data_IF_475632526517
#
_entry.id   IF_475632526517
#
_cell.length_a   1.000
_cell.length_b   1.000
_cell.length_c   1.000
_cell.angle_alpha   90.00
_cell.angle_beta   90.00
_cell.angle_gamma   90.00
#
_symmetry.space_group_name_H-M   'P 1'
#
loop_
_entity.id
_entity.type
_entity.pdbx_description
1 polymer ?
#
# COMPACT_ATOMS: atom_id res chain seq x y z
N UNK A 1 26.94 -23.07 68.99
CA UNK A 1 25.91 -22.05 68.09
C UNK A 1 26.96 -21.16 67.21
N UNK A 2 26.62 -21.91 65.92
CA UNK A 2 27.04 -21.25 64.62
C UNK A 2 27.23 -19.53 64.57
N UNK A 3 28.20 -18.67 64.78
CA UNK A 3 28.40 -17.19 64.13
C UNK A 3 26.98 -16.64 63.08
N UNK A 4 27.16 -17.65 61.83
CA UNK A 4 26.32 -17.69 60.54
C UNK A 4 25.07 -18.05 60.68
N UNK A 5 24.70 -18.85 61.85
CA UNK A 5 23.36 -19.19 61.88
C UNK A 5 22.15 -17.81 62.27
N UNK A 6 23.15 -17.51 63.59
CA UNK A 6 22.18 -15.85 64.16
C UNK A 6 22.35 -14.63 62.76
N UNK A 7 23.47 -14.61 61.98
CA UNK A 7 23.25 -13.24 60.82
C UNK A 7 22.02 -13.86 59.90
N UNK A 8 22.03 -14.90 59.86
CA UNK A 8 20.88 -15.88 58.35
C UNK A 8 19.08 -15.32 59.13
N UNK A 9 19.40 -15.34 60.42
CA UNK A 9 18.36 -15.37 61.21
C UNK A 9 18.00 -13.85 61.47
N UNK A 10 18.78 -12.97 61.91
CA UNK A 10 18.72 -10.97 61.52
C UNK A 10 18.54 -10.66 60.25
N UNK A 11 19.05 -11.46 59.11
CA UNK A 11 18.32 -10.72 57.83
C UNK A 11 17.15 -11.04 58.10
N UNK A 12 16.33 -12.39 57.99
CA UNK A 12 15.42 -12.79 58.04
C UNK A 12 14.26 -12.19 58.66
N UNK A 13 14.60 -11.34 59.84
CA UNK A 13 13.94 -10.43 60.81
C UNK A 13 13.87 -8.85 60.40
N UNK A 14 14.58 -8.55 59.50
CA UNK A 14 14.44 -7.30 59.38
C UNK A 14 14.11 -7.29 57.62
N UNK A 15 13.60 -8.70 56.99
CA UNK A 15 12.65 -8.91 55.90
C UNK A 15 11.06 -9.12 56.38
N UNK A 16 10.90 -9.09 57.68
CA UNK A 16 9.70 -9.75 58.20
C UNK A 16 9.10 -8.70 58.45
N UNK A 17 9.95 -7.28 59.19
CA UNK A 17 9.38 -6.11 60.00
C UNK A 17 8.36 -5.64 58.71
N UNK A 18 7.14 -5.28 59.84
CA UNK A 18 5.87 -4.27 59.04
C UNK A 18 7.09 -2.73 58.99
N UNK A 19 6.53 -2.56 57.92
CA UNK A 19 6.90 -1.23 57.32
C UNK A 19 8.78 -0.85 56.89
N UNK A 20 8.81 -2.09 56.71
CA UNK A 20 10.46 -2.12 55.96
C UNK A 20 10.19 -1.52 54.47
N UNK A 21 11.38 -1.53 54.03
CA UNK A 21 11.58 -1.15 52.38
C UNK A 21 11.14 -2.23 51.50
N UNK A 22 10.30 -3.09 51.88
CA UNK A 22 9.83 -4.57 51.10
C UNK A 22 8.12 -3.98 51.17
N UNK A 23 7.82 -3.38 52.45
CA UNK A 23 6.29 -3.11 52.33
C UNK A 23 6.18 -1.83 51.52
N UNK A 24 7.14 -1.10 51.54
CA UNK A 24 7.13 0.07 50.58
C UNK A 24 7.02 -0.66 48.97
N UNK A 25 8.15 -0.89 48.81
CA UNK A 25 7.96 -1.70 46.72
C UNK A 25 6.73 -2.41 47.04
N UNK A 26 6.47 -3.36 48.20
CA UNK A 26 4.88 -4.26 47.43
C UNK A 26 3.76 -2.96 47.66
N UNK A 27 3.69 -1.73 48.07
CA UNK A 27 2.44 -1.27 48.69
C UNK A 27 2.82 -0.04 47.05
N UNK A 28 3.88 0.46 46.77
CA UNK A 28 3.97 0.95 45.33
C UNK A 28 3.86 0.10 44.14
N UNK A 29 4.03 -1.23 44.11
CA UNK A 29 3.78 -2.30 42.76
C UNK A 29 2.43 -2.19 42.83
N UNK A 30 1.95 -2.51 43.97
CA UNK A 30 0.48 -2.26 44.29
C UNK A 30 -0.61 -1.43 43.62
N UNK A 31 0.01 -0.28 43.53
CA UNK A 31 -0.98 0.52 42.68
C UNK A 31 -0.39 0.85 41.32
N UNK A 32 1.03 0.83 41.38
CA UNK A 32 2.03 0.89 39.94
C UNK A 32 1.83 0.05 38.95
N UNK A 33 1.05 -1.36 39.67
CA UNK A 33 1.10 -2.47 38.05
C UNK A 33 -0.19 -1.83 38.02
N UNK A 34 -1.55 -2.07 38.38
CA UNK A 34 -2.71 -1.74 38.21
C UNK A 34 -2.71 -0.33 37.31
N UNK A 35 -2.35 0.78 37.64
CA UNK A 35 -2.22 1.61 36.99
C UNK A 35 -1.72 1.68 35.74
N UNK A 36 -0.38 0.69 35.19
CA UNK A 36 0.39 0.57 34.12
C UNK A 36 -0.77 -0.45 33.40
N UNK A 37 -1.31 -1.16 33.32
CA UNK A 37 -2.53 -1.98 32.87
C UNK A 37 -3.14 -1.04 32.77
N UNK A 38 -3.79 -0.41 33.38
CA UNK A 38 -5.07 0.47 32.97
C UNK A 38 -4.70 1.55 31.74
N UNK A 39 -3.29 1.48 32.00
CA UNK A 39 -2.83 2.59 30.77
C UNK A 39 -2.67 2.11 29.54
N UNK A 40 -1.67 0.86 29.27
CA UNK A 40 -2.01 -0.02 28.83
C UNK A 40 -3.20 -0.70 27.53
N UNK A 41 -4.34 -0.66 28.89
CA UNK A 41 -5.72 -1.02 28.27
C UNK A 41 -6.04 0.10 27.53
N UNK A 42 -6.34 1.51 27.89
CA UNK A 42 -6.54 2.61 27.53
C UNK A 42 -5.73 2.95 26.16
N UNK A 43 -4.55 2.42 26.12
CA UNK A 43 -3.57 2.94 24.50
C UNK A 43 -4.24 1.37 23.27
N UNK A 44 -4.40 0.35 24.28
CA UNK A 44 -5.07 -0.34 23.51
C UNK A 44 -6.87 -0.06 22.86
N UNK A 45 -7.23 0.52 23.54
CA UNK A 45 -8.85 0.90 23.25
C UNK A 45 -8.74 1.98 22.36
N UNK A 46 -7.67 2.83 22.81
CA UNK A 46 -7.49 4.32 21.38
C UNK A 46 -6.74 4.22 20.53
N UNK A 47 -5.85 3.24 20.71
CA UNK A 47 -5.50 2.30 19.34
C UNK A 47 -6.06 1.90 18.08
N UNK A 48 -6.52 1.40 18.24
CA UNK A 48 -7.81 0.83 16.91
C UNK A 48 -8.31 2.30 16.25
N UNK A 49 -7.91 3.28 16.82
CA UNK A 49 -8.70 4.73 16.52
C UNK A 49 -8.02 5.17 15.59
N UNK A 50 -6.65 4.78 15.43
CA UNK A 50 -5.30 5.38 14.57
C UNK A 50 -5.61 4.85 13.60
N UNK A 51 -5.71 4.85 12.27
CA UNK A 51 -5.94 4.15 10.96
C UNK A 51 -4.97 3.36 10.09
N UNK A 52 -4.62 2.33 10.82
CA UNK A 52 -3.27 1.80 10.06
C UNK A 52 -3.50 1.46 8.85
N UNK A 53 -3.26 2.90 7.80
CA UNK A 53 -3.10 3.05 6.78
C UNK A 53 -3.01 4.51 6.63
N UNK A 54 -1.64 5.48 6.95
CA UNK A 54 -1.66 6.39 6.59
C UNK A 54 -1.92 6.85 5.11
N UNK A 55 -2.82 6.83 4.68
CA UNK A 55 -2.82 7.13 3.11
C UNK A 55 -2.33 8.78 3.46
N UNK A 56 -1.50 9.20 3.75
CA UNK A 56 -0.46 10.30 3.53
C UNK A 56 -1.25 10.76 2.33
N UNK A 57 -2.35 11.55 1.75
CA UNK A 57 -2.56 12.21 0.78
C UNK A 57 -2.35 13.93 1.38
N UNK A 58 -0.72 13.85 1.18
CA UNK A 58 -0.26 14.98 1.09
C UNK A 58 -1.09 16.08 0.30
N UNK A 59 -1.69 16.63 0.53
CA UNK A 59 -3.12 17.23 -0.11
C UNK A 59 -2.09 18.71 0.08
N UNK A 60 -1.35 19.85 -0.50
CA UNK A 60 -1.07 20.88 -0.33
C UNK A 60 -1.52 21.42 -0.18
N UNK A 61 -1.76 22.16 0.52
CA UNK A 61 -3.29 22.98 1.31
C UNK A 61 -3.36 24.20 0.55
N UNK A 62 -2.43 24.35 -0.29
CA UNK A 62 -2.39 25.63 -0.94
C UNK A 62 -3.40 26.16 -2.22
N UNK A 63 -3.49 24.19 -2.60
CA UNK A 63 -4.19 24.45 -3.90
C UNK A 63 -5.62 23.75 -4.04
N UNK A 64 -6.03 23.98 -3.29
CA UNK A 64 -7.69 23.16 -2.98
C UNK A 64 -8.59 24.60 -3.44
N UNK A 65 -9.08 24.62 -4.96
CA UNK A 65 -9.88 25.33 -5.18
C UNK A 65 -11.33 24.52 -5.25
N UNK A 66 -12.39 25.06 -3.57
CA UNK A 66 -13.41 24.55 -3.77
C UNK A 66 -14.33 25.45 -4.56
N UNK A 67 -14.77 25.01 -6.03
CA UNK A 67 -15.21 26.00 -6.85
C UNK A 67 -16.72 25.24 -6.84
N UNK A 68 -17.96 25.90 -6.44
CA UNK A 68 -19.26 24.83 -6.99
C UNK A 68 -19.40 23.72 -6.88
N UNK A 69 -19.26 23.21 -5.53
CA UNK A 69 -19.47 21.62 -5.13
C UNK A 69 -18.22 20.80 -5.90
N UNK A 70 -17.38 21.01 -6.44
CA UNK A 70 -15.86 20.30 -7.13
C UNK A 70 -14.64 20.39 -6.37
N UNK A 71 -14.07 18.90 -6.11
CA UNK A 71 -12.92 19.17 -5.27
C UNK A 71 -12.15 18.91 -6.62
N UNK A 72 -11.23 19.72 -6.95
CA UNK A 72 -9.96 19.71 -7.41
C UNK A 72 -8.91 19.94 -7.14
N UNK A 73 -7.59 18.93 -7.33
CA UNK A 73 -6.30 18.55 -6.74
C UNK A 73 -5.79 18.31 -7.72
N UNK A 74 -5.09 19.83 -8.09
CA UNK A 74 -3.60 19.62 -9.21
C UNK A 74 -1.90 18.99 -8.58
N UNK A 75 -1.95 17.84 -9.56
CA UNK A 75 -0.28 17.30 -9.51
C UNK A 75 -0.77 16.38 -7.74
N UNK A 76 -1.90 15.73 -7.98
CA UNK A 76 -2.09 14.79 -6.96
C UNK A 76 -1.57 13.65 -7.00
N UNK A 77 -0.72 13.06 -5.35
CA UNK A 77 0.07 12.08 -5.42
C UNK A 77 -0.06 11.05 -4.21
N UNK A 78 -0.41 9.69 -4.79
CA UNK A 78 -0.45 9.18 -4.10
C UNK A 78 0.50 7.97 -3.58
N UNK A 79 0.98 7.56 -2.35
CA UNK A 79 2.49 6.74 -2.12
C UNK A 79 1.66 5.46 -1.25
N UNK A 80 2.11 3.62 -1.46
CA UNK A 80 1.63 3.32 -0.48
C UNK A 80 3.17 2.31 -1.02
N UNK A 81 2.51 0.93 0.01
CA UNK A 81 3.27 -0.17 -0.17
C UNK A 81 1.81 -1.16 -0.90
N UNK A 82 2.49 -2.60 -1.36
CA UNK A 82 1.72 -3.23 -1.61
C UNK A 82 1.95 -4.55 -0.93
N UNK A 83 1.05 -5.47 -0.50
CA UNK A 83 1.08 -6.78 0.08
C UNK A 83 2.62 -7.65 0.39
N UNK A 84 4.17 -6.82 -0.16
CA UNK A 84 4.94 -7.67 -0.34
C UNK A 84 6.20 -6.41 0.56
N UNK A 85 5.30 -5.02 0.86
CA UNK A 85 6.53 -4.25 1.55
C UNK A 85 7.20 -3.33 0.40
N UNK A 86 6.69 -3.76 -1.13
CA UNK A 86 7.39 -3.09 -1.96
C UNK A 86 6.61 -1.90 -2.37
N UNK A 87 7.44 -0.54 -2.20
CA UNK A 87 6.93 0.99 -2.40
C UNK A 87 6.46 1.12 -3.93
N UNK A 88 5.29 1.86 -3.70
CA UNK A 88 4.59 2.68 -5.36
C UNK A 88 3.88 3.63 -5.04
N UNK A 89 4.11 4.40 -5.90
CA UNK A 89 3.93 6.03 -6.23
C UNK A 89 2.68 5.99 -7.11
N UNK A 90 1.61 6.52 -7.20
CA UNK A 90 0.75 7.21 -8.31
C UNK A 90 1.08 8.43 -8.23
N UNK A 91 1.20 9.50 -9.52
CA UNK A 91 1.23 10.57 -9.36
C UNK A 91 -0.12 11.10 -10.48
N UNK A 92 -1.05 12.23 -10.23
CA UNK A 92 -1.79 12.68 -11.58
C UNK A 92 -1.58 14.44 -11.73
N UNK A 93 -1.61 15.15 -12.80
CA UNK A 93 -1.06 15.60 -13.01
C UNK A 93 -3.12 16.74 -12.71
N UNK A 94 -4.06 16.26 -12.78
CA UNK A 94 -4.97 16.84 -11.55
C UNK A 94 -6.21 15.56 -11.62
N UNK A 95 -6.48 15.76 -10.34
CA UNK A 95 -7.55 15.14 -9.63
C UNK A 95 -8.91 16.04 -9.54
N UNK A 96 -10.04 15.55 -10.37
CA UNK A 96 -11.51 16.35 -9.90
C UNK A 96 -12.35 15.16 -9.78
N UNK A 97 -13.08 15.50 -8.50
CA UNK A 97 -14.55 14.94 -7.98
C UNK A 97 -15.31 16.11 -8.07
N UNK A 98 -16.32 15.88 -9.68
CA UNK A 98 -17.27 16.97 -9.81
C UNK A 98 -18.19 17.40 -8.53
N UNK A 99 -18.72 16.02 -7.37
CA UNK A 99 -20.03 16.44 -6.73
C UNK A 99 -19.23 15.45 -5.61
N UNK A 100 -19.48 15.96 -4.42
CA UNK A 100 -19.40 14.96 -2.89
C UNK A 100 -20.47 13.97 -3.04
N UNK A 101 -21.65 14.18 -4.04
CA UNK A 101 -22.75 12.91 -4.24
C UNK A 101 -22.38 12.12 -5.08
N UNK A 102 -21.49 12.56 -6.27
CA UNK A 102 -20.59 11.23 -7.23
C UNK A 102 -19.12 10.66 -6.88
N UNK A 103 -19.10 9.71 -6.59
CA UNK A 103 -17.98 8.72 -5.48
C UNK A 103 -16.77 8.94 -7.15
N UNK A 104 -16.81 9.95 -8.18
CA UNK A 104 -15.96 9.29 -9.44
C UNK A 104 -15.03 10.15 -9.04
N UNK A 105 -13.75 10.05 -9.50
CA UNK A 105 -12.88 10.78 -9.54
C UNK A 105 -11.82 10.55 -10.99
N UNK A 106 -12.29 11.78 -12.06
CA UNK A 106 -11.53 11.66 -12.64
C UNK A 106 -10.40 12.12 -12.82
N UNK A 107 -9.11 11.88 -13.92
CA UNK A 107 -7.70 11.41 -13.39
C UNK A 107 -7.06 11.91 -14.80
N UNK A 108 -5.92 13.05 -15.12
CA UNK A 108 -5.14 13.32 -15.73
C UNK A 108 -3.96 13.27 -16.05
N UNK A 109 -3.30 12.50 -16.89
CA UNK A 109 -1.95 12.79 -16.81
C UNK A 109 -1.12 11.58 -15.68
N UNK A 110 -1.60 10.24 -15.41
CA UNK A 110 -1.96 9.63 -14.51
C UNK A 110 -0.05 9.18 -14.79
N UNK A 111 0.72 9.18 -14.20
CA UNK A 111 2.00 7.85 -14.05
C UNK A 111 2.30 6.96 -12.35
N UNK A 112 2.20 5.92 -12.18
CA UNK A 112 1.98 5.00 -11.47
C UNK A 112 3.94 4.20 -11.52
N UNK A 113 4.13 4.28 -10.47
CA UNK A 113 6.05 3.80 -10.36
C UNK A 113 5.78 2.94 -9.08
N UNK A 114 6.33 1.97 -9.41
CA UNK A 114 6.83 0.80 -8.37
C UNK A 114 7.99 0.24 -8.00
N UNK A 115 8.37 -0.76 -7.75
CA UNK A 115 9.84 -1.43 -7.22
C UNK A 115 9.33 -2.84 -7.33
N UNK A 116 9.49 -3.44 -8.43
CA UNK A 116 9.76 -4.76 -8.69
C UNK A 116 11.03 -5.47 -7.79
N UNK A 117 11.00 -6.87 -8.29
CA UNK A 117 12.31 -7.81 -7.81
C UNK A 117 13.25 -7.56 -8.70
N UNK A 118 13.11 -7.04 -9.97
CA UNK A 118 13.60 -6.95 -11.38
C UNK A 118 14.26 -5.98 -11.54
N UNK A 119 13.56 -4.56 -10.75
CA UNK A 119 13.53 -3.11 -10.55
C UNK A 119 12.54 -2.03 -10.73
N UNK A 120 12.77 -1.01 -11.16
CA UNK A 120 11.56 -0.56 -11.48
C UNK A 120 10.71 -0.53 -12.83
N UNK A 121 9.35 -0.67 -11.93
CA UNK A 121 8.34 -0.58 -13.50
C UNK A 121 7.23 1.30 -13.17
N UNK A 122 7.52 1.01 -14.59
CA UNK A 122 6.40 2.50 -15.13
C UNK A 122 5.59 2.34 -15.76
N UNK A 123 4.08 2.77 -15.36
CA UNK A 123 3.01 2.95 -16.10
C UNK A 123 2.37 4.18 -16.09
N UNK A 124 2.24 4.57 -17.06
CA UNK A 124 1.63 5.83 -18.12
C UNK A 124 0.45 5.82 -18.59
N UNK A 125 -0.39 6.90 -17.86
CA UNK A 125 -1.81 6.96 -19.24
C UNK A 125 -2.35 8.81 -18.93
N UNK A 126 -3.22 8.68 -20.23
CA UNK A 126 -3.10 10.14 -20.19
C UNK A 126 -5.00 10.86 -19.26
N UNK A 127 -5.49 10.01 -19.19
CA UNK A 127 -6.69 10.02 -18.62
C UNK A 127 -7.73 8.75 -17.76
N UNK A 128 -8.18 8.98 -17.00
CA UNK A 128 -8.89 7.80 -16.05
C UNK A 128 -9.73 8.19 -15.32
N UNK A 129 -10.91 7.46 -14.83
CA UNK A 129 -12.13 7.82 -13.73
C UNK A 129 -11.99 6.21 -12.76
N UNK A 130 -11.76 6.79 -11.55
CA UNK A 130 -11.91 5.63 -10.38
C UNK A 130 -13.19 6.19 -9.55
N UNK A 131 -13.95 5.00 -10.04
CA UNK A 131 -15.54 4.62 -9.07
C UNK A 131 -14.99 4.36 -7.22
N UNK A 132 -15.24 5.39 -6.64
CA UNK A 132 -14.63 4.80 -5.08
C UNK A 132 -15.80 3.62 -4.47
N UNK A 133 -16.98 3.55 -4.89
CA UNK A 133 -18.00 2.87 -4.47
C UNK A 133 -17.76 1.82 -4.96
N UNK A 134 -17.55 1.49 -6.33
CA UNK A 134 -17.54 0.20 -6.77
C UNK A 134 -15.64 -0.51 -7.11
N UNK A 135 -14.90 0.58 -6.26
CA UNK A 135 -13.64 0.33 -6.11
C UNK A 135 -13.02 -0.21 -7.76
N UNK A 136 -13.69 0.60 -8.83
CA UNK A 136 -13.49 0.52 -10.24
C UNK A 136 -12.22 1.56 -10.92
N UNK A 137 -11.20 0.84 -11.41
CA UNK A 137 -10.59 2.19 -12.21
C UNK A 137 -11.26 2.31 -13.64
N UNK A 138 -11.22 3.07 -14.29
CA UNK A 138 -11.79 2.86 -16.04
C UNK A 138 -10.25 3.81 -16.13
N UNK A 139 -9.72 3.36 -17.45
CA UNK A 139 -8.00 4.09 -18.04
C UNK A 139 -8.89 4.08 -19.66
N UNK A 140 -8.87 5.29 -20.15
CA UNK A 140 -9.34 5.70 -21.27
C UNK A 140 -7.83 5.91 -22.50
N UNK A 141 -7.75 5.82 -23.20
CA UNK A 141 -6.97 5.70 -24.35
C UNK A 141 -5.81 4.55 -24.35
N UNK A 142 -4.29 4.78 -24.76
CA UNK A 142 -3.26 4.14 -24.44
C UNK A 142 -2.79 4.17 -23.10
N UNK A 143 -2.56 3.25 -22.45
CA UNK A 143 -2.15 2.67 -21.32
C UNK A 143 -0.46 1.94 -21.54
N UNK A 144 0.50 3.08 -21.20
CA UNK A 144 1.83 2.69 -21.77
C UNK A 144 2.24 1.61 -20.57
N UNK A 145 3.27 0.95 -20.19
CA UNK A 145 4.37 0.05 -19.28
C UNK A 145 5.41 -0.06 -19.82
N UNK A 146 6.23 -0.06 -18.58
CA UNK A 146 7.60 0.11 -19.07
C UNK A 146 8.36 -0.84 -17.56
N UNK A 147 9.10 -1.93 -18.09
CA UNK A 147 10.13 -2.14 -16.66
C UNK A 147 11.75 -1.98 -17.12
N UNK A 148 12.48 -1.83 -16.12
CA UNK A 148 14.12 -1.37 -15.99
C UNK A 148 14.47 -3.00 -16.68
N UNK A 149 14.20 -4.13 -17.18
CA UNK A 149 14.20 -5.07 -17.87
C UNK A 149 13.70 -5.69 -18.94
N UNK A 150 13.64 -4.58 -19.24
CA UNK A 150 13.18 -4.19 -21.08
C UNK A 150 11.78 -4.81 -21.17
N UNK A 151 10.90 -4.87 -20.54
CA UNK A 151 9.68 -5.60 -20.33
C UNK A 151 8.82 -3.99 -20.78
N UNK A 152 8.03 -3.74 -22.37
CA UNK A 152 7.42 -2.40 -22.48
C UNK A 152 5.84 -3.25 -23.40
N UNK A 153 4.82 -2.78 -22.64
CA UNK A 153 3.51 -2.83 -23.34
C UNK A 153 2.82 -1.74 -23.64
N UNK A 154 2.18 -1.65 -24.44
CA UNK A 154 0.69 -0.70 -24.66
C UNK A 154 -0.42 -1.70 -24.69
N UNK A 155 -1.25 -1.21 -23.83
CA UNK A 155 -2.69 -1.36 -23.71
C UNK A 155 -3.67 -0.43 -24.16
N UNK A 156 -5.10 -0.39 -24.58
CA UNK A 156 -6.00 0.26 -25.04
C UNK A 156 -7.15 -0.01 -24.18
N UNK A 157 -7.36 1.04 -23.48
CA UNK A 157 -8.49 1.10 -22.50
C UNK A 157 -8.86 0.06 -21.83
N UNK A 158 -8.08 0.30 -20.40
CA UNK A 158 -8.08 -0.65 -19.40
C UNK A 158 -8.81 -0.12 -17.79
N UNK A 159 -9.33 -1.94 -17.88
CA UNK A 159 -10.78 -1.75 -16.92
C UNK A 159 -9.75 -2.50 -15.63
N UNK A 160 -9.87 -1.72 -14.40
CA UNK A 160 -9.28 -2.15 -12.95
C UNK A 160 -10.26 -2.41 -11.86
N UNK A 161 -10.15 -3.67 -11.39
CA UNK A 161 -10.66 -4.18 -10.37
C UNK A 161 -9.55 -3.96 -9.74
N UNK A 162 -10.05 -3.16 -8.20
CA UNK A 162 -9.10 -2.54 -7.33
C UNK A 162 -9.20 -3.78 -6.10
N UNK A 163 -10.53 -4.11 -5.97
CA UNK A 163 -10.83 -4.83 -4.80
C UNK A 163 -10.50 -6.55 -4.80
N UNK A 164 -10.65 -7.15 -6.34
CA UNK A 164 -10.41 -8.49 -6.82
C UNK A 164 -8.91 -8.61 -7.68
N UNK A 165 -7.91 -7.38 -7.82
CA UNK A 165 -6.85 -6.90 -8.52
C UNK A 165 -6.95 -7.61 -9.52
N UNK A 166 -7.66 -7.32 -10.34
CA UNK A 166 -8.42 -8.54 -11.80
C UNK A 166 -7.95 -6.89 -12.85
N UNK A 167 -7.47 -6.65 -14.31
CA UNK A 167 -7.30 -5.78 -15.13
C UNK A 167 -7.45 -6.45 -16.23
N UNK A 168 -7.83 -5.93 -17.35
CA UNK A 168 -8.54 -6.57 -18.46
C UNK A 168 -8.74 -4.92 -19.32
N UNK A 169 -8.00 -5.30 -20.70
CA UNK A 169 -8.04 -3.89 -21.76
C UNK A 169 -9.45 -4.55 -22.36
N UNK A 170 -9.56 -3.50 -23.07
CA UNK A 170 -11.22 -3.80 -24.27
C UNK A 170 -10.84 -3.23 -25.68
N UNK A 171 -9.34 -2.95 -25.51
CA UNK A 171 -8.40 -2.82 -27.10
C UNK A 171 -7.29 -3.55 -27.12
N UNK A 172 -6.68 -3.25 -27.90
CA UNK A 172 -5.96 -4.46 -28.72
C UNK A 172 -4.49 -3.81 -27.62
N UNK A 173 -3.37 -5.24 -27.47
CA UNK A 173 -2.40 -4.94 -26.59
C UNK A 173 -1.40 -5.42 -27.56
N UNK A 174 -0.15 -4.80 -27.66
CA UNK A 174 1.13 -5.08 -28.21
C UNK A 174 2.04 -4.86 -27.20
N UNK A 175 3.42 -5.65 -27.48
CA UNK A 175 4.16 -5.42 -26.35
C UNK A 175 5.54 -6.10 -26.96
N UNK A 176 6.79 -5.81 -26.15
CA UNK A 176 8.24 -6.55 -26.24
C UNK A 176 8.80 -7.03 -25.32
N UNK A 177 9.44 -8.16 -24.99
CA UNK A 177 9.80 -8.67 -24.39
C UNK A 177 11.34 -8.98 -24.22
N UNK A 178 12.28 -9.10 -23.54
CA UNK A 178 13.45 -10.12 -23.90
C UNK A 178 13.67 -10.66 -24.67
N UNK A 179 12.87 -11.76 -25.07
CA UNK A 179 12.67 -12.92 -25.82
C UNK A 179 12.16 -12.27 -27.17
N UNK A 180 11.07 -11.14 -27.67
CA UNK A 180 10.49 -11.07 -28.62
C UNK A 180 9.89 -9.79 -28.42
N UNK A 181 8.47 -10.29 -29.33
CA UNK A 181 7.30 -9.38 -29.45
C UNK A 181 5.94 -10.25 -29.64
N UNK A 182 4.89 -9.39 -28.85
CA UNK A 182 3.55 -10.10 -28.90
C UNK A 182 2.40 -9.02 -29.53
N UNK A 183 1.42 -9.17 -29.98
CA UNK A 183 0.06 -8.84 -29.99
C UNK A 183 -1.04 -9.74 -29.74
N UNK A 184 -2.23 -8.98 -29.08
CA UNK A 184 -3.36 -9.37 -29.03
C UNK A 184 -4.86 -8.68 -29.06
N UNK A 185 -5.86 -9.57 -29.39
CA UNK A 185 -6.78 -8.29 -29.86
C UNK A 185 -7.40 -7.35 -28.01
N UNK A 186 -7.08 -8.33 -26.97
CA UNK A 186 -7.02 -8.25 -25.41
C UNK A 186 -5.95 -8.97 -24.57
N UNK A 187 -5.80 -8.14 -23.30
CA UNK A 187 -4.90 -8.95 -22.65
C UNK A 187 -6.05 -8.99 -21.22
N UNK A 188 -5.77 -9.80 -19.89
CA UNK A 188 -6.48 -10.20 -19.43
C UNK A 188 -5.77 -10.82 -18.25
N UNK A 189 -5.78 -9.88 -16.82
CA UNK A 189 -4.34 -10.43 -16.13
C UNK A 189 -5.16 -9.98 -14.64
N UNK A 190 -4.60 -11.76 -13.99
CA UNK A 190 -5.26 -12.11 -12.42
C UNK A 190 -4.21 -11.44 -11.43
N UNK A 191 -3.54 -10.74 -11.01
CA UNK A 191 -2.56 -10.52 -9.58
C UNK A 191 -2.37 -11.12 -8.86
N UNK A 192 -3.92 -11.52 -7.91
CA UNK A 192 -3.07 -12.35 -6.64
C UNK A 192 -3.21 -14.64 -7.46
N UNK A 193 -3.81 -14.73 -8.28
CA UNK A 193 -3.59 -15.92 -9.22
C UNK A 193 -2.37 -15.39 -9.78
N UNK A 194 -1.91 -14.24 -10.28
CA UNK A 194 -0.06 -14.15 -11.24
C UNK A 194 -0.67 -14.60 -12.20
N UNK A 195 -1.48 -14.56 -12.95
CA UNK A 195 -1.95 -14.99 -14.37
C UNK A 195 -1.97 -13.95 -15.93
N UNK A 196 -1.55 -13.81 -16.47
CA UNK A 196 -1.32 -12.96 -17.70
C UNK A 196 -2.21 -13.88 -18.97
N UNK A 197 -3.56 -13.64 -19.58
CA UNK A 197 -4.01 -14.19 -20.54
C UNK A 197 -4.32 -13.00 -21.70
N UNK A 198 -3.62 -13.91 -22.76
CA UNK A 198 -3.80 -12.70 -23.99
C UNK A 198 -4.84 -13.19 -24.92
N UNK A 199 -5.72 -12.69 -25.35
CA UNK A 199 -7.12 -13.47 -25.66
C UNK A 199 -7.03 -12.21 -27.09
N UNK A 200 -8.06 -13.58 -27.98
CA UNK A 200 -7.63 -13.05 -29.30
C UNK A 200 -6.90 -12.85 -30.11
N UNK A 201 -6.62 -13.59 -31.33
CA UNK A 201 -5.89 -13.11 -32.46
C UNK A 201 -3.96 -13.17 -31.47
N UNK A 202 -4.25 -14.05 -31.03
CA UNK A 202 -2.70 -13.72 -29.86
C UNK A 202 -1.33 -14.18 -30.84
N UNK A 203 -0.43 -13.52 -30.70
CA UNK A 203 0.84 -14.06 -31.76
C UNK A 203 2.10 -13.54 -30.53
N UNK A 204 2.57 -14.60 -30.68
CA UNK A 204 4.10 -14.40 -29.92
C UNK A 204 5.20 -14.40 -31.46
N UNK A 205 5.96 -13.27 -31.64
CA UNK A 205 7.29 -13.54 -32.45
C UNK A 205 8.82 -13.81 -31.32
N UNK A 206 9.37 -15.04 -31.26
CA UNK A 206 10.52 -14.79 -30.52
C UNK A 206 12.11 -14.32 -31.74
N UNK A 207 12.74 -13.69 -30.86
CA UNK A 207 14.07 -13.86 -31.62
C UNK A 207 14.94 -14.85 -30.74
N UNK A 208 15.47 -15.58 -31.67
CA UNK A 208 16.39 -16.21 -31.78
C UNK A 208 17.80 -15.65 -31.38
N UNK A 209 18.82 -16.14 -30.27
CA UNK A 209 19.43 -15.34 -29.39
C UNK A 209 19.60 -14.04 -28.71
N UNK A 210 18.68 -13.80 -28.26
CA UNK A 210 18.59 -12.69 -27.19
C UNK A 210 18.07 -13.50 -25.89
N UNK A 211 17.86 -14.94 -25.79
CA UNK A 211 18.01 -14.98 -24.18
C UNK A 211 19.46 -15.50 -23.83
N UNK A 212 19.54 -14.69 -22.80
CA UNK A 212 20.87 -14.88 -21.63
C UNK A 212 19.91 -15.74 -21.13
N UNK A 213 20.53 -16.89 -21.21
CA UNK A 213 19.93 -17.65 -19.70
C UNK A 213 20.68 -17.49 -18.35
N UNK A 214 20.11 -17.07 -17.07
CA UNK A 214 20.86 -17.00 -16.62
C UNK A 214 21.94 -17.41 -15.31
#
# INVERSE_FOLDING_TARGET
>A
MTVRADQIRSKRRRFATPGGSHDRLVRTLAVALPAGIGVLAAIMVFSPLSPRGEVSFLLDRNKVAVVDDRLRVDRAMYRGADDRGRPFSITAGSAVQHTAANPVVTMRDMVARMLLSQGPAVLSANSGAYDMNAQQMRIFGPVMFATADGYRMTAQDVDFDVQNQRMASRGRVSGEVPAGTFTADRIVSDLNARTVTLDGNARLRMTPGRMRMP
#
